data_IF_962700685956
#
_entry.id   IF_962700685956
#
_cell.length_a   1.000
_cell.length_b   1.000
_cell.length_c   1.000
_cell.angle_alpha   90.00
_cell.angle_beta   90.00
_cell.angle_gamma   90.00
#
_symmetry.space_group_name_H-M   'P 1'
#
loop_
_entity.id
_entity.type
_entity.pdbx_description
1 polymer ?
#
# COMPACT_ATOMS: atom_id res chain seq x y z
N UNK A 1 8.50 -5.46 7.80
CA UNK A 1 8.28 -6.93 6.10
C UNK A 1 8.09 -6.38 5.15
N UNK A 2 8.74 -6.85 4.10
CA UNK A 2 9.07 -5.97 2.81
C UNK A 2 8.40 -6.80 1.86
N UNK A 3 7.25 -7.05 1.11
CA UNK A 3 6.72 -8.11 0.10
C UNK A 3 5.75 -8.92 0.15
N UNK A 4 5.46 -8.88 1.54
CA UNK A 4 4.31 -9.50 2.59
C UNK A 4 3.18 -9.35 1.90
N UNK A 5 2.77 -8.51 1.18
CA UNK A 5 1.08 -8.15 0.77
C UNK A 5 0.43 -7.92 1.92
N UNK A 6 -0.91 -8.52 1.55
CA UNK A 6 -1.89 -8.11 3.04
C UNK A 6 -2.00 -9.60 3.31
N UNK A 7 -0.88 -10.68 3.61
CA UNK A 7 -0.71 -11.81 4.03
C UNK A 7 -1.00 -11.97 5.61
N UNK A 8 -2.19 -12.70 6.01
CA UNK A 8 -2.41 -12.69 7.42
C UNK A 8 -2.16 -14.40 7.81
N UNK A 9 -1.64 -14.31 9.28
CA UNK A 9 -1.31 -15.72 9.60
C UNK A 9 -2.43 -16.54 10.49
N UNK A 10 -2.64 -17.30 9.66
CA UNK A 10 -4.07 -18.25 10.05
C UNK A 10 -3.89 -19.49 10.96
N UNK A 11 -2.69 -19.99 10.73
CA UNK A 11 -2.32 -21.49 11.32
C UNK A 11 -0.83 -21.38 12.65
N UNK A 12 -0.38 -20.35 12.38
CA UNK A 12 0.37 -19.85 13.16
C UNK A 12 0.46 -19.29 14.57
N UNK A 13 0.72 -19.42 15.53
CA UNK A 13 0.88 -18.54 16.39
C UNK A 13 1.61 -17.14 16.38
N UNK A 14 0.39 -16.01 16.85
CA UNK A 14 1.09 -14.52 16.54
C UNK A 14 1.73 -14.09 18.20
N UNK A 15 3.09 -13.58 18.09
CA UNK A 15 2.46 -13.28 19.72
C UNK A 15 2.44 -11.45 19.69
N UNK A 16 2.17 -11.19 20.31
CA UNK A 16 1.92 -9.85 20.83
C UNK A 16 2.48 -9.67 21.94
N UNK A 17 3.11 -8.26 22.33
CA UNK A 17 3.84 -7.97 23.25
C UNK A 17 3.29 -6.32 23.25
N UNK A 18 3.14 -6.08 24.73
CA UNK A 18 3.12 -4.40 24.93
C UNK A 18 4.01 -3.96 25.40
N UNK A 19 4.62 -3.00 24.83
CA UNK A 19 6.01 -2.04 24.52
C UNK A 19 5.93 -0.83 25.71
N UNK A 20 4.86 -0.29 25.66
CA UNK A 20 4.75 0.80 26.27
C UNK A 20 3.35 0.99 26.28
N UNK A 21 2.47 1.76 26.91
CA UNK A 21 1.30 1.75 26.74
C UNK A 21 0.66 2.43 25.59
N UNK A 22 -0.38 1.70 24.88
CA UNK A 22 -0.89 1.51 23.81
C UNK A 22 0.24 1.31 22.26
N UNK A 23 1.36 0.87 22.95
CA UNK A 23 2.27 1.28 21.66
C UNK A 23 2.49 -0.76 21.92
N UNK A 24 2.84 -1.47 20.66
CA UNK A 24 2.35 -2.85 20.71
C UNK A 24 3.35 -3.58 19.75
N UNK A 25 4.26 -5.00 19.93
CA UNK A 25 5.11 -5.23 19.43
C UNK A 25 3.91 -6.80 18.56
N UNK A 26 3.91 -6.87 17.36
CA UNK A 26 3.25 -7.87 17.03
C UNK A 26 4.32 -8.92 15.96
N UNK A 27 4.58 -10.08 16.05
CA UNK A 27 5.42 -10.80 15.53
C UNK A 27 4.90 -11.24 13.94
N UNK A 28 3.89 -11.09 14.19
CA UNK A 28 2.89 -11.68 12.32
C UNK A 28 3.55 -10.61 11.48
N UNK A 29 2.52 -10.24 10.84
CA UNK A 29 2.98 -9.49 9.15
C UNK A 29 2.14 -8.11 9.68
N UNK A 30 1.98 -7.13 8.41
CA UNK A 30 1.37 -6.04 8.57
C UNK A 30 0.19 -6.22 8.80
N UNK A 31 -0.31 -6.85 8.22
CA UNK A 31 -2.27 -7.10 8.47
C UNK A 31 -2.57 -7.53 9.59
N UNK A 32 -1.71 -8.66 10.42
CA UNK A 32 -1.98 -9.68 11.70
C UNK A 32 -1.77 -8.37 12.41
N UNK A 33 -1.00 -7.34 12.53
CA UNK A 33 -0.93 -5.98 12.86
C UNK A 33 -2.19 -5.33 13.30
N UNK A 34 -2.73 -4.81 12.21
CA UNK A 34 -4.08 -4.14 12.06
C UNK A 34 -5.29 -4.85 12.42
N UNK A 35 -5.50 -6.36 12.30
CA UNK A 35 -6.62 -6.88 12.60
C UNK A 35 -6.48 -7.32 13.93
N UNK A 36 -5.86 -7.57 15.14
CA UNK A 36 -4.87 -7.92 16.29
C UNK A 36 -5.68 -6.82 17.01
N UNK A 37 -5.00 -5.46 16.41
CA UNK A 37 -5.01 -4.17 17.00
C UNK A 37 -6.95 -3.86 16.67
N UNK A 38 -7.95 -4.20 15.81
CA UNK A 38 -9.13 -3.52 15.63
C UNK A 38 -9.91 -4.99 16.33
N UNK A 39 -9.45 -6.12 16.83
CA UNK A 39 -10.35 -7.13 17.12
C UNK A 39 -9.96 -8.16 18.39
N UNK A 40 -9.25 -7.41 19.03
CA UNK A 40 -8.36 -7.82 20.45
C UNK A 40 -7.41 -7.35 21.27
N UNK A 41 -6.47 -6.29 20.77
CA UNK A 41 -5.85 -5.99 21.44
C UNK A 41 -6.31 -4.32 22.20
N UNK A 42 -6.68 -3.59 21.32
CA UNK A 42 -6.89 -2.60 21.57
C UNK A 42 -8.39 -2.65 21.89
N UNK A 43 -9.08 -1.87 23.60
CA UNK A 43 -10.30 -2.25 23.80
C UNK A 43 -11.49 -1.09 23.43
N UNK A 44 -10.82 0.24 22.81
CA UNK A 44 -11.32 1.24 22.11
C UNK A 44 -12.20 1.46 20.71
N UNK A 45 -13.44 1.55 20.35
CA UNK A 45 -13.50 1.76 18.98
C UNK A 45 -12.36 2.04 18.15
N UNK A 46 -12.11 1.72 17.31
CA UNK A 46 -10.69 2.24 15.83
C UNK A 46 -11.76 2.79 14.85
N UNK A 47 -11.37 4.19 14.83
CA UNK A 47 -12.22 4.95 13.57
C UNK A 47 -11.42 4.37 12.55
N UNK A 48 -10.16 4.37 12.09
CA UNK A 48 -9.47 4.94 10.76
C UNK A 48 -7.76 3.88 10.82
N UNK A 49 -7.57 3.28 9.67
CA UNK A 49 -5.81 2.25 10.18
C UNK A 49 -5.20 3.44 9.16
N UNK A 50 -4.34 3.98 9.79
CA UNK A 50 -3.14 4.83 9.32
C UNK A 50 -1.70 3.63 9.58
N UNK A 51 -0.95 3.16 8.18
CA UNK A 51 -0.13 2.45 8.18
C UNK A 51 1.20 3.10 7.17
N UNK A 52 1.99 3.19 8.07
CA UNK A 52 3.43 3.78 7.38
C UNK A 52 3.96 4.49 8.91
N UNK A 53 4.95 5.65 8.15
CA UNK A 53 5.79 5.66 7.07
C UNK A 53 6.60 4.57 6.57
N UNK A 54 6.40 4.07 5.41
CA UNK A 54 7.04 3.25 4.54
C UNK A 54 8.58 3.89 4.02
N UNK A 55 9.38 3.17 4.85
CA UNK A 55 10.99 3.64 3.69
C UNK A 55 11.08 2.58 2.48
N UNK A 56 10.82 3.27 1.34
CA UNK A 56 10.61 2.82 -0.26
C UNK A 56 9.39 3.27 -0.67
N UNK A 57 8.90 3.30 -1.87
CA UNK A 57 7.68 4.00 -2.29
C UNK A 57 6.88 2.55 -2.10
N UNK A 58 5.88 2.81 -2.45
CA UNK A 58 4.67 1.64 -3.18
C UNK A 58 3.97 2.49 -4.09
N UNK A 59 4.67 2.31 -5.49
CA UNK A 59 3.90 2.98 -6.54
C UNK A 59 4.02 2.09 -7.34
N UNK A 60 2.78 2.50 -8.77
CA UNK A 60 2.04 1.26 -9.78
C UNK A 60 1.45 0.11 -9.05
N UNK A 61 2.13 -0.80 -9.58
CA UNK A 61 1.67 -2.33 -9.23
C UNK A 61 2.51 -2.90 -8.05
N UNK A 62 3.73 -2.11 -7.82
CA UNK A 62 4.16 -2.59 -6.26
C UNK A 62 3.36 -2.48 -5.17
N UNK A 63 2.29 -2.08 -5.24
CA UNK A 63 1.14 -1.91 -4.19
C UNK A 63 0.44 -3.43 -3.93
N UNK A 64 0.55 -4.68 -4.56
CA UNK A 64 -0.02 -5.30 -4.63
C UNK A 64 1.14 -6.25 -4.47
N UNK A 65 2.17 -5.95 -3.61
CA UNK A 65 3.52 -6.76 -2.49
C UNK A 65 2.97 -5.70 -1.53
N UNK A 66 2.74 -5.19 -0.89
CA UNK A 66 3.18 -3.64 -0.36
C UNK A 66 2.35 -4.01 1.44
N UNK A 67 3.03 -4.58 2.16
CA UNK A 67 2.64 -4.63 3.56
C UNK A 67 2.29 -3.15 4.24
N UNK A 68 2.73 -2.36 3.59
CA UNK A 68 2.07 -0.82 4.29
C UNK A 68 0.66 -0.86 3.73
N UNK A 69 0.97 -1.03 2.81
CA UNK A 69 -1.05 -1.10 2.21
C UNK A 69 -1.71 -1.90 2.76
N UNK A 70 -1.48 -3.46 2.62
CA UNK A 70 -1.55 -4.70 2.85
C UNK A 70 -2.12 -4.00 4.20
N UNK A 71 -1.45 -3.88 5.41
CA UNK A 71 -2.02 -3.26 6.84
C UNK A 71 -3.45 -2.46 6.61
N UNK A 72 -3.38 -1.25 5.94
CA UNK A 72 -4.18 -0.39 5.86
C UNK A 72 -5.62 -1.14 5.43
N UNK A 73 -5.76 -2.22 4.42
CA UNK A 73 -7.30 -2.89 4.18
C UNK A 73 -7.73 -3.41 5.33
N UNK A 74 -7.29 -3.83 6.43
CA UNK A 74 -8.14 -4.40 7.66
C UNK A 74 -8.73 -3.08 7.31
N UNK A 75 -8.29 -1.63 7.50
CA UNK A 75 -9.73 -0.87 7.80
C UNK A 75 -10.51 0.09 7.08
N UNK A 76 -10.98 -0.72 5.59
CA UNK A 76 -11.54 -0.37 4.70
C UNK A 76 -13.16 -0.41 4.97
N UNK A 77 -13.38 -1.04 5.85
CA UNK A 77 -15.10 -0.85 6.27
C UNK A 77 -15.53 -0.10 8.12
N UNK A 78 -14.41 0.78 7.96
CA UNK A 78 -14.05 1.52 9.62
C UNK A 78 -15.15 3.12 9.02
N UNK A 79 -15.40 3.56 10.31
CA UNK A 79 -15.70 5.53 10.29
C UNK A 79 -14.67 5.78 8.78
N UNK A 80 -13.73 6.03 8.88
CA UNK A 80 -12.95 6.82 8.02
C UNK A 80 -12.08 5.40 6.79
N UNK A 81 -12.08 6.01 5.80
CA UNK A 81 -10.95 5.25 4.69
C UNK A 81 -9.92 5.50 5.31
N UNK A 82 -9.24 4.21 5.29
CA UNK A 82 -8.16 3.91 5.18
C UNK A 82 -6.75 3.95 4.78
N UNK A 83 -5.61 4.83 5.49
CA UNK A 83 -4.42 5.19 4.76
C UNK A 83 -3.10 4.62 4.52
N UNK A 84 -2.23 4.39 3.74
CA UNK A 84 -1.03 3.74 3.34
C UNK A 84 -0.11 4.98 3.42
N UNK A 85 0.87 5.55 4.07
CA UNK A 85 1.88 6.55 3.42
C UNK A 85 3.25 5.55 3.41
N UNK A 86 3.80 6.16 2.41
CA UNK A 86 5.42 5.82 1.70
C UNK A 86 6.12 7.42 1.72
N UNK A 87 7.18 6.86 1.70
CA UNK A 87 8.76 7.85 1.08
C UNK A 87 9.11 7.48 -0.19
N UNK A 88 9.55 7.60 -1.40
CA UNK A 88 10.12 7.26 -2.16
C UNK A 88 11.93 7.51 -1.42
N UNK A 89 12.39 6.99 -0.26
CA UNK A 89 13.49 6.42 -0.18
C UNK A 89 13.73 5.91 0.75
N UNK A 90 14.88 4.88 1.08
CA UNK A 90 14.74 4.05 2.34
C UNK A 90 15.82 5.12 3.45
N UNK A 91 16.07 6.35 3.24
CA UNK A 91 16.63 7.07 4.11
C UNK A 91 16.40 8.16 3.98
N UNK A 92 15.14 8.94 4.36
CA UNK A 92 14.52 10.36 4.05
C UNK A 92 14.84 11.23 5.11
N UNK A 93 15.17 12.61 4.02
CA UNK A 93 15.88 13.75 4.39
C UNK A 93 15.02 14.30 5.74
N UNK A 94 13.73 13.98 5.22
CA UNK A 94 12.70 15.39 6.36
C UNK A 94 11.50 13.96 6.73
N UNK A 95 11.85 13.62 7.64
CA UNK A 95 10.68 12.40 8.34
C UNK A 95 9.70 13.62 9.14
N UNK A 96 10.22 14.72 9.51
CA UNK A 96 9.15 15.27 10.08
C UNK A 96 8.41 16.05 9.25
N UNK A 97 8.56 16.97 8.17
CA UNK A 97 7.71 17.28 6.78
C UNK A 97 6.71 16.57 6.53
N UNK A 98 7.20 14.96 6.18
CA UNK A 98 6.92 13.82 5.93
C UNK A 98 5.79 13.47 7.12
N UNK A 99 5.79 13.58 8.04
CA UNK A 99 4.82 13.27 9.28
C UNK A 99 3.83 14.39 9.30
N UNK A 100 4.08 15.44 9.30
CA UNK A 100 3.07 16.83 9.01
C UNK A 100 2.47 16.74 8.05
N UNK A 101 2.37 16.45 6.92
CA UNK A 101 1.80 16.39 5.79
C UNK A 101 0.91 14.95 6.05
N UNK A 102 1.45 13.71 6.32
CA UNK A 102 0.43 12.70 6.75
C UNK A 102 -0.63 13.18 7.20
N UNK A 103 -0.58 13.97 9.01
CA UNK A 103 -1.39 14.32 9.05
C UNK A 103 -2.50 15.33 8.49
N UNK A 104 -2.37 16.19 8.11
CA UNK A 104 -2.74 17.21 6.70
C UNK A 104 -4.20 15.98 5.85
N UNK A 105 -3.29 15.60 5.25
CA UNK A 105 -3.39 14.36 4.55
C UNK A 105 -4.73 13.60 4.72
N UNK A 106 -4.36 13.04 6.65
CA UNK A 106 -5.32 12.10 6.96
C UNK A 106 -6.88 13.19 7.38
N UNK A 107 -6.16 14.29 7.83
CA UNK A 107 -7.63 15.15 8.24
C UNK A 107 -8.55 15.45 7.45
N UNK A 108 -7.69 14.70 5.78
CA UNK A 108 -8.80 15.58 4.62
C UNK A 108 -9.48 14.19 4.35
N UNK A 109 -8.72 12.73 4.30
CA UNK A 109 -9.34 11.61 3.83
C UNK A 109 -10.80 11.30 4.75
N UNK A 110 -10.53 11.59 5.93
CA UNK A 110 -11.48 11.27 6.69
C UNK A 110 -12.84 12.14 6.07
N UNK A 111 -12.68 12.83 5.17
CA UNK A 111 -14.06 13.68 4.27
C UNK A 111 -14.18 12.45 3.47
N UNK A 112 -13.68 11.88 2.80
CA UNK A 112 -14.23 10.68 1.53
C UNK A 112 -15.37 9.59 2.40
N UNK A 113 -15.81 9.44 1.52
CA UNK A 113 -17.16 8.35 1.88
C UNK A 113 -16.68 7.39 2.49
N UNK A 114 -16.69 6.73 3.42
CA UNK A 114 -16.12 5.13 4.11
C UNK A 114 -17.13 3.80 3.72
N UNK A 115 -18.19 4.19 2.74
CA UNK A 115 -18.39 2.96 2.55
C UNK A 115 -18.62 2.47 1.12
N UNK A 116 -17.67 3.23 0.37
CA UNK A 116 -16.99 2.53 -0.99
C UNK A 116 -15.72 1.67 -1.15
N UNK A 117 -15.75 1.16 0.06
CA UNK A 117 -14.49 0.15 0.30
C UNK A 117 -13.03 0.68 -0.24
N UNK A 118 -12.62 1.88 0.02
CA UNK A 118 -11.55 2.53 -0.58
C UNK A 118 -10.58 2.36 0.59
N UNK A 119 -9.40 2.59 -0.12
CA UNK A 119 -8.29 2.72 0.11
C UNK A 119 -7.43 3.93 0.04
N UNK A 120 -6.90 4.75 0.71
CA UNK A 120 -6.02 5.57 0.08
C UNK A 120 -4.28 5.52 0.00
N UNK A 121 -3.47 5.61 -0.98
CA UNK A 121 -2.09 5.05 -1.15
C UNK A 121 -1.63 6.37 -1.33
N UNK A 122 -0.30 7.26 -0.41
CA UNK A 122 0.58 8.62 -0.51
C UNK A 122 1.92 7.96 0.02
N UNK A 123 2.53 8.56 -1.36
CA UNK A 123 3.73 8.42 -1.69
C UNK A 123 4.67 10.10 -1.88
N UNK A 124 5.58 10.19 -1.10
CA UNK A 124 6.45 10.96 -0.80
C UNK A 124 7.81 11.44 -1.84
N UNK A 125 8.13 12.47 -2.01
CA UNK A 125 9.45 12.65 -2.60
C UNK A 125 10.32 13.05 -1.65
N UNK A 126 11.76 12.51 -1.90
CA UNK A 126 12.67 12.60 -0.83
C UNK A 126 13.48 13.63 -1.00
N UNK A 127 12.87 14.89 -1.05
CA UNK A 127 13.29 16.17 -1.23
C UNK A 127 13.07 17.31 0.14
N UNK A 128 14.14 18.25 0.14
CA UNK A 128 13.74 19.35 0.93
C UNK A 128 12.08 19.85 0.47
N UNK A 129 11.43 20.07 1.37
CA UNK A 129 9.80 20.35 1.48
C UNK A 129 9.61 22.01 0.74
N UNK A 130 11.30 22.91 0.11
CA UNK A 130 11.01 23.82 -0.58
C UNK A 130 10.97 23.16 -2.26
N UNK A 131 11.11 22.13 -2.27
CA UNK A 131 11.54 21.72 -3.63
C UNK A 131 10.37 20.88 -4.15
N UNK A 132 9.54 20.37 -2.44
CA UNK A 132 7.73 19.57 -3.19
C UNK A 132 6.99 20.66 -3.74
N UNK A 133 6.21 20.61 -5.14
CA UNK A 133 5.76 21.57 -6.13
C UNK A 133 4.63 21.09 -5.37
N UNK A 134 3.77 20.43 -4.74
CA UNK A 134 2.59 20.53 -4.20
C UNK A 134 1.91 19.08 -4.29
N UNK A 135 0.64 18.34 -4.40
CA UNK A 135 0.08 17.34 -4.04
C UNK A 135 -0.62 17.39 -5.30
N UNK A 136 -0.67 16.05 -6.01
CA UNK A 136 -1.15 15.13 -6.80
C UNK A 136 -2.09 14.05 -6.79
N UNK A 137 -3.43 13.97 -7.16
CA UNK A 137 -4.53 12.98 -7.44
C UNK A 137 -4.00 12.49 -8.61
N UNK A 138 -3.62 10.99 -8.24
CA UNK A 138 -3.03 9.87 -9.21
C UNK A 138 -3.53 8.89 -9.70
N UNK A 139 -3.39 7.84 -10.75
CA UNK A 139 -3.76 6.64 -10.90
C UNK A 139 -2.01 5.82 -10.90
N UNK A 140 -2.54 4.31 -10.43
CA UNK A 140 -1.47 3.67 -10.35
C UNK A 140 -0.95 3.37 -11.63
N UNK A 141 0.73 3.78 -11.68
CA UNK A 141 1.16 3.19 -13.09
C UNK A 141 1.47 1.74 -13.05
N UNK A 142 2.00 1.64 -14.16
CA UNK A 142 1.50 -0.05 -15.04
C UNK A 142 2.98 -0.20 -15.42
N UNK A 143 3.42 -1.08 -15.24
CA UNK A 143 4.57 -1.55 -15.58
C UNK A 143 4.14 -2.64 -16.42
N UNK A 144 5.71 -3.22 -17.28
CA UNK A 144 5.93 -4.34 -18.34
C UNK A 144 6.04 -5.89 -17.60
N UNK A 145 6.08 -6.93 -18.42
CA UNK A 145 6.75 -7.91 -17.72
C UNK A 145 8.20 -7.79 -17.06
N UNK A 146 8.08 -8.17 -15.23
CA UNK A 146 9.47 -8.44 -15.04
C UNK A 146 10.56 -8.85 -15.39
N UNK A 147 11.36 -8.69 -15.43
CA UNK A 147 12.75 -9.26 -15.66
C UNK A 147 12.71 -10.95 -15.16
N UNK A 148 13.78 -11.43 -15.87
CA UNK A 148 13.95 -12.81 -15.61
C UNK A 148 14.67 -12.89 -14.05
N UNK A 149 14.16 -13.64 -12.86
CA UNK A 149 15.01 -13.70 -11.90
C UNK A 149 16.58 -14.49 -11.88
N UNK A 150 17.25 -13.55 -11.39
CA UNK A 150 18.81 -13.74 -11.44
C UNK A 150 19.11 -14.77 -10.44
N UNK A 151 19.96 -16.11 -11.71
CA UNK A 151 20.55 -17.07 -10.63
C UNK A 151 21.29 -16.70 -10.06
N UNK A 152 21.84 -16.67 -8.50
CA UNK A 152 22.54 -16.21 -7.90
C UNK A 152 23.49 -17.15 -7.89
N UNK A 153 23.05 -18.49 -7.23
CA UNK A 153 23.80 -20.05 -7.17
C UNK A 153 23.46 -20.59 -7.03
N UNK A 154 24.26 -22.11 -7.22
CA UNK A 154 24.05 -23.16 -7.51
C UNK A 154 24.10 -24.25 -6.11
N UNK A 155 23.85 -24.83 -5.43
CA UNK A 155 24.27 -25.89 -4.70
C UNK A 155 23.73 -27.74 -4.65
N UNK A 156 24.74 -28.32 -4.95
CA UNK A 156 23.87 -29.49 -4.70
C UNK A 156 23.21 -29.27 -6.22
N UNK A 157 21.64 -30.30 -5.82
CA UNK A 157 20.80 -30.16 -6.85
C UNK A 157 20.21 -28.75 -6.61
N UNK A 158 19.60 -27.88 -5.73
CA UNK A 158 19.93 -26.62 -5.54
C UNK A 158 20.11 -25.19 -6.38
N UNK A 159 19.45 -24.60 -6.67
CA UNK A 159 19.42 -22.95 -7.48
C UNK A 159 18.38 -22.32 -6.78
N UNK A 160 19.16 -21.11 -6.38
CA UNK A 160 19.04 -20.30 -5.82
C UNK A 160 18.54 -18.80 -6.72
N UNK A 161 17.49 -18.37 -6.67
CA UNK A 161 17.21 -17.21 -7.67
C UNK A 161 16.89 -15.55 -6.70
N UNK A 162 16.80 -14.58 -7.06
CA UNK A 162 16.92 -13.30 -6.51
C UNK A 162 15.68 -12.50 -7.84
N UNK A 163 14.67 -12.16 -7.62
CA UNK A 163 14.12 -11.19 -8.18
C UNK A 163 14.24 -10.36 -8.51
N UNK A 164 14.35 -9.66 -9.90
CA UNK A 164 14.72 -8.11 -10.22
C UNK A 164 13.59 -7.10 -10.05
N UNK A 165 14.01 -6.25 -10.61
CA UNK A 165 12.75 -4.85 -10.59
C UNK A 165 11.86 -5.47 -11.36
N UNK A 166 10.09 -4.76 -11.16
CA UNK A 166 9.03 -4.62 -11.36
C UNK A 166 8.80 -5.03 -12.78
N UNK A 167 9.68 -4.46 -13.56
CA UNK A 167 9.67 -4.02 -15.29
C UNK A 167 9.35 -2.89 -15.33
N UNK A 168 10.20 -2.18 -16.51
CA UNK A 168 9.69 -0.99 -17.47
C UNK A 168 8.36 -0.42 -17.14
N UNK A 169 8.25 0.80 -17.14
CA UNK A 169 7.43 1.62 -17.47
C UNK A 169 6.33 1.88 -18.33
N UNK A 170 5.44 1.23 -18.78
CA UNK A 170 4.35 1.49 -19.91
C UNK A 170 4.37 2.55 -20.41
N UNK A 171 4.59 2.78 -21.96
CA UNK A 171 4.33 4.32 -22.45
C UNK A 171 3.18 4.82 -22.50
N UNK A 172 3.05 6.11 -22.81
CA UNK A 172 1.47 6.58 -22.72
C UNK A 172 0.78 6.59 -21.35
N UNK A 173 1.43 6.38 -20.49
CA UNK A 173 0.38 6.68 -19.57
C UNK A 173 0.33 8.17 -18.64
N UNK A 174 -0.65 8.57 -18.17
CA UNK A 174 -0.95 9.91 -18.02
C UNK A 174 -1.05 10.17 -16.47
N UNK A 175 -0.75 11.05 -15.56
CA UNK A 175 -1.09 11.27 -14.18
C UNK A 175 -1.11 9.99 -13.12
N UNK A 176 0.19 9.54 -13.46
CA UNK A 176 0.56 8.39 -12.52
C UNK A 176 1.43 8.93 -11.35
N UNK A 177 1.04 7.88 -10.31
CA UNK A 177 1.63 8.14 -8.80
C UNK A 177 3.36 8.05 -9.14
N UNK A 178 3.99 6.76 -10.07
CA UNK A 178 5.46 6.88 -10.66
C UNK A 178 5.63 8.40 -11.10
N UNK A 179 4.92 8.80 -12.12
CA UNK A 179 5.22 10.41 -12.66
C UNK A 179 4.80 11.69 -11.62
N UNK A 180 4.23 11.65 -10.73
CA UNK A 180 4.07 12.56 -9.52
C UNK A 180 5.57 12.53 -9.21
N UNK A 181 5.90 11.47 -8.30
CA UNK A 181 7.08 11.85 -7.70
C UNK A 181 8.35 12.01 -8.73
N UNK A 182 8.08 11.38 -9.67
CA UNK A 182 9.48 11.89 -10.57
C UNK A 182 9.46 12.95 -11.20
N UNK A 183 8.53 13.85 -10.82
CA UNK A 183 7.92 15.57 -11.01
C UNK A 183 7.40 16.42 -9.85
N UNK A 184 8.59 15.40 -8.50
CA UNK A 184 8.49 16.11 -7.10
C UNK A 184 7.46 16.70 -6.31
N UNK A 185 6.43 15.96 -6.92
CA UNK A 185 4.91 15.76 -6.19
C UNK A 185 4.89 14.92 -5.20
N UNK A 186 3.82 14.83 -4.15
CA UNK A 186 3.07 13.93 -3.40
C UNK A 186 2.10 13.52 -4.40
N UNK A 187 2.03 12.05 -4.26
CA UNK A 187 1.03 11.51 -5.10
C UNK A 187 -0.18 11.06 -4.02
N UNK A 188 -1.19 10.87 -4.22
CA UNK A 188 -2.68 10.69 -3.90
C UNK A 188 -3.37 9.73 -4.62
N UNK A 189 -3.13 8.43 -4.07
CA UNK A 189 -3.87 7.43 -5.24
C UNK A 189 -5.33 6.75 -4.23
N UNK A 190 -6.52 6.69 -5.05
CA UNK A 190 -7.67 6.42 -4.02
C UNK A 190 -7.96 5.02 -4.99
N UNK A 191 -7.85 4.02 -3.85
CA UNK A 191 -7.46 2.54 -4.49
C UNK A 191 -9.32 2.11 -4.28
N UNK A 192 -9.96 1.27 -4.76
CA UNK A 192 -11.17 1.07 -4.98
C UNK A 192 -11.15 -0.35 -4.67
N UNK A 193 -11.04 -1.20 -3.55
CA UNK A 193 -11.15 -2.35 -3.61
C UNK A 193 -12.76 -3.63 -3.43
N UNK A 194 -13.59 -2.72 -4.54
CA UNK A 194 -14.76 -3.78 -4.91
C UNK A 194 -14.35 -4.71 -5.48
N UNK A 195 -12.97 -4.88 -6.44
CA UNK A 195 -12.61 -5.57 -7.25
C UNK A 195 -13.03 -6.10 -8.58
N UNK A 196 -14.45 -6.18 -8.21
CA UNK A 196 -15.51 -6.20 -9.70
C UNK A 196 -14.96 -5.66 -10.73
N UNK A 197 -15.63 -6.28 -11.87
CA UNK A 197 -14.91 -6.41 -13.61
C UNK A 197 -16.58 -5.25 -13.41
N UNK A 198 -16.09 -4.07 -14.63
CA UNK A 198 -17.17 -3.00 -15.01
C UNK A 198 -18.48 -3.94 -15.37
N UNK A 199 -18.85 -3.77 -14.69
CA UNK A 199 -20.77 -3.93 -15.25
C UNK A 199 -21.08 -3.98 -16.60
N UNK A 200 -20.22 -2.95 -17.35
CA UNK A 200 -20.66 -2.76 -18.40
C UNK A 200 -20.46 -3.99 -19.73
N UNK A 201 -19.39 -4.82 -19.39
CA UNK A 201 -19.18 -5.84 -19.87
C UNK A 201 -19.30 -7.32 -19.17
N UNK A 202 -20.40 -7.25 -18.86
CA UNK A 202 -21.02 -8.48 -18.01
C UNK A 202 -22.03 -9.17 -18.79
N UNK A 203 -22.89 -8.78 -20.13
CA UNK A 203 -23.18 -9.66 -20.82
C UNK A 203 -22.18 -9.96 -21.70
N UNK A 204 -21.49 -9.68 -22.19
CA UNK A 204 -20.34 -10.17 -22.90
C UNK A 204 -19.65 -11.25 -21.79
N UNK A 205 -19.47 -11.34 -20.66
CA UNK A 205 -19.02 -12.36 -19.94
C UNK A 205 -19.97 -13.99 -19.24
N UNK A 206 -21.47 -13.32 -19.62
CA UNK A 206 -22.57 -14.18 -19.44
C UNK A 206 -22.46 -14.92 -20.96
N UNK A 207 -22.23 -14.20 -22.09
CA UNK A 207 -22.17 -15.11 -23.67
C UNK A 207 -20.93 -15.51 -23.33
N UNK A 208 -19.68 -15.82 -23.10
CA UNK A 208 -18.50 -16.30 -22.96
C UNK A 208 -18.56 -17.28 -22.04
N UNK A 209 -19.50 -17.29 -20.64
CA UNK A 209 -19.14 -18.79 -20.10
C UNK A 209 -20.67 -19.41 -20.00
N UNK A 210 -21.67 -18.99 -21.01
CA UNK A 210 -22.61 -19.31 -21.04
C UNK A 210 -23.60 -19.58 -19.72
N UNK A 211 -23.66 -18.67 -19.78
CA UNK A 211 -24.49 -18.22 -18.21
C UNK A 211 -25.49 -17.05 -18.02
N UNK A 212 -26.45 -17.37 -16.96
CA UNK A 212 -27.48 -15.53 -16.82
C UNK A 212 -26.95 -14.60 -15.88
#
# INVERSE_FOLDING_TARGET
>A
CSGMSAAISLRKEIKVEEISDNIFSVSGTPADCSYLGLLSVIPEPIDMIVSGINLGANLGEDIFYSGTVGAAIAGRRLNYVPIAFSVAAYNPKNLKYIAEQSLMITNQVSKLPSDQNLLVNVNFPDLPSSKIKGVRITSLGKRGVPDTPDLIRHEDSAKFYSFGPSGALLPDQVRTDIQAIEQNYISISILDYNLGADLVRWDFYKEVFNCE
#
